data_IF_542396978706
#
_entry.id   IF_542396978706
#
_cell.length_a   1.000
_cell.length_b   1.000
_cell.length_c   1.000
_cell.angle_alpha   90.00
_cell.angle_beta   90.00
_cell.angle_gamma   90.00
#
_symmetry.space_group_name_H-M   'P 1'
#
loop_
_entity.id
_entity.type
_entity.pdbx_description
1 polymer ?
#
# COMPACT_ATOMS: atom_id res chain seq x y z
N UNK A 1 10.81 1.03 -8.75
CA UNK A 1 10.99 1.27 -7.39
C UNK A 1 10.21 0.25 -7.26
N UNK A 2 10.77 -0.77 -6.24
CA UNK A 2 10.18 -2.04 -5.14
C UNK A 2 9.73 -1.32 -3.56
N UNK A 3 8.56 -2.21 -3.64
CA UNK A 3 7.87 -1.72 -2.33
C UNK A 3 7.84 -2.67 -2.20
N UNK A 4 7.91 -3.46 -0.33
CA UNK A 4 7.91 -4.69 0.23
C UNK A 4 7.07 -4.46 1.22
N UNK A 5 5.76 -4.93 1.98
CA UNK A 5 5.03 -4.78 2.82
C UNK A 5 6.07 -5.78 3.85
N UNK A 6 6.34 -5.06 4.75
CA UNK A 6 7.28 -5.53 5.88
C UNK A 6 6.50 -5.52 7.64
N UNK A 7 6.46 -6.13 9.09
CA UNK A 7 6.40 -5.77 9.76
C UNK A 7 7.94 -5.52 10.56
N UNK A 8 7.81 -4.03 11.36
CA UNK A 8 8.88 -3.43 11.91
C UNK A 8 8.48 -3.11 13.26
N UNK A 9 8.97 -3.60 13.80
CA UNK A 9 9.12 -3.25 15.88
C UNK A 9 7.16 -3.82 15.97
N UNK A 10 6.73 -3.98 15.82
CA UNK A 10 5.49 -4.77 15.29
C UNK A 10 4.65 -4.17 15.04
N UNK A 11 4.84 -2.73 13.97
CA UNK A 11 3.94 -2.14 12.93
C UNK A 11 4.35 -2.38 11.67
N UNK A 12 2.76 -2.66 10.86
CA UNK A 12 2.69 -2.51 9.58
C UNK A 12 3.42 -1.56 8.87
N UNK A 13 4.44 -1.75 7.98
CA UNK A 13 5.54 -1.07 7.09
C UNK A 13 5.44 -1.38 5.73
N UNK A 14 5.43 -0.16 4.86
CA UNK A 14 5.77 -0.87 3.51
C UNK A 14 7.23 0.20 3.13
N UNK A 15 8.47 -0.82 2.87
CA UNK A 15 9.47 -0.10 2.72
C UNK A 15 9.62 0.10 0.74
N UNK A 16 9.75 1.32 0.74
CA UNK A 16 10.43 1.23 -0.96
C UNK A 16 12.08 1.73 -1.20
N UNK A 17 12.23 0.94 -1.76
CA UNK A 17 13.50 0.43 -2.15
C UNK A 17 13.81 1.03 -4.06
N UNK A 18 15.13 1.63 -3.79
CA UNK A 18 15.92 1.64 -5.49
C UNK A 18 16.65 0.66 -5.73
N UNK A 19 16.10 -0.55 -6.53
CA UNK A 19 16.70 -1.79 -7.18
C UNK A 19 18.26 -1.60 -7.60
N UNK A 20 18.65 -0.57 -8.40
CA UNK A 20 20.18 -0.35 -8.99
C UNK A 20 20.74 -0.55 -7.58
N UNK A 21 20.34 0.56 -6.50
CA UNK A 21 21.59 0.70 -5.26
C UNK A 21 21.10 -0.23 -4.61
N UNK A 22 20.02 -0.99 -4.17
CA UNK A 22 19.62 -1.56 -3.10
C UNK A 22 19.44 -0.54 -1.70
N UNK A 23 19.18 0.20 -2.19
CA UNK A 23 19.17 1.50 -0.88
C UNK A 23 17.43 1.75 -0.87
N UNK A 24 17.32 2.00 0.41
CA UNK A 24 15.88 2.18 1.10
C UNK A 24 16.13 3.67 1.06
N UNK A 25 14.79 3.77 0.23
CA UNK A 25 14.14 5.06 -0.07
C UNK A 25 13.22 5.82 1.14
N UNK A 26 12.24 5.30 1.23
CA UNK A 26 11.33 5.60 2.20
C UNK A 26 10.46 4.15 2.85
N UNK A 27 10.24 4.61 4.39
CA UNK A 27 9.12 3.88 5.12
C UNK A 27 8.04 4.16 5.51
N UNK A 28 6.83 3.61 4.92
CA UNK A 28 5.40 4.66 5.10
C UNK A 28 5.02 3.67 6.06
N UNK A 29 4.56 4.13 6.67
CA UNK A 29 3.70 3.92 7.94
C UNK A 29 2.19 4.36 7.98
N UNK A 30 0.90 3.58 8.44
CA UNK A 30 -0.28 4.33 8.64
C UNK A 30 -0.49 4.24 10.52
N UNK A 31 -0.59 5.00 11.34
CA UNK A 31 -1.22 5.12 12.43
C UNK A 31 -2.81 4.86 12.19
N UNK A 32 -3.47 5.07 11.25
CA UNK A 32 -4.73 4.10 11.78
C UNK A 32 -5.07 2.54 10.85
N UNK A 33 -3.74 1.87 11.10
CA UNK A 33 -3.74 0.40 10.94
C UNK A 33 -3.43 -0.22 11.91
N UNK A 34 -4.46 -1.14 12.39
CA UNK A 34 -3.90 -1.61 13.82
C UNK A 34 -3.54 -3.33 13.17
N UNK A 35 -3.51 -3.50 12.21
CA UNK A 35 -3.18 -5.01 11.49
C UNK A 35 -1.77 -4.78 11.70
N UNK A 36 -0.76 -5.94 11.67
CA UNK A 36 0.39 -6.03 11.87
C UNK A 36 1.24 -6.50 10.31
N UNK A 37 0.26 -6.44 9.81
CA UNK A 37 0.83 -6.76 7.84
C UNK A 37 -0.18 -5.75 7.28
N UNK A 38 0.90 -6.18 5.86
CA UNK A 38 0.01 -5.53 4.68
C UNK A 38 -0.30 -6.78 3.55
N UNK A 39 -1.14 -7.05 3.38
CA UNK A 39 -1.20 -8.29 2.58
C UNK A 39 -1.10 -7.94 0.60
N UNK A 40 -1.20 -7.04 0.22
CA UNK A 40 -1.34 -6.48 -0.86
C UNK A 40 -0.79 -5.14 -1.20
N UNK A 41 0.82 -4.49 -2.14
CA UNK A 41 1.29 -3.45 -2.40
C UNK A 41 1.27 -3.21 -3.64
N UNK A 42 0.89 -2.06 -4.18
CA UNK A 42 0.51 -1.64 -5.63
C UNK A 42 1.25 -0.37 -5.97
N UNK A 43 1.78 -0.32 -6.79
CA UNK A 43 2.41 1.30 -7.38
C UNK A 43 1.15 1.84 -8.37
N UNK A 44 1.27 2.87 -8.41
CA UNK A 44 0.11 3.24 -9.57
C UNK A 44 1.28 3.72 -10.78
N UNK A 45 0.39 3.55 -12.11
CA UNK A 45 1.38 3.68 -13.17
C UNK A 45 2.37 4.32 -13.33
N UNK A 46 1.81 6.05 -12.96
CA UNK A 46 2.28 7.00 -12.87
C UNK A 46 3.95 7.26 -11.96
N UNK A 47 3.85 6.02 -10.92
CA UNK A 47 4.69 6.08 -10.14
C UNK A 47 5.10 6.97 -8.83
N UNK A 48 3.46 7.78 -8.91
CA UNK A 48 3.44 8.65 -7.71
C UNK A 48 3.01 8.31 -6.43
N UNK A 49 1.86 7.60 -6.92
CA UNK A 49 1.10 6.81 -5.75
C UNK A 49 1.48 5.60 -5.30
N UNK A 50 1.32 5.26 -3.92
CA UNK A 50 1.53 3.92 -3.95
C UNK A 50 0.09 3.01 -2.51
N UNK A 51 -0.80 2.19 -2.82
CA UNK A 51 -1.61 1.80 -2.32
C UNK A 51 -1.20 0.56 -1.50
N UNK A 52 -1.35 0.13 -0.53
CA UNK A 52 -1.48 -1.05 0.53
C UNK A 52 -2.98 -1.45 1.25
N UNK A 53 -3.27 -2.76 1.10
CA UNK A 53 -3.95 -3.22 2.27
C UNK A 53 -3.97 -3.96 2.97
N UNK A 54 -4.22 -3.54 4.74
CA UNK A 54 -4.41 -4.04 5.49
C UNK A 54 -5.06 -5.60 5.70
N UNK A 55 -5.02 -6.33 6.69
CA UNK A 55 -6.04 -7.59 7.03
C UNK A 55 -6.74 -7.19 8.20
N UNK A 56 -7.14 -8.66 8.82
CA UNK A 56 -7.66 -8.15 10.47
C UNK A 56 -6.78 -7.57 11.37
N UNK A 57 -7.56 -6.82 11.93
CA UNK A 57 -8.59 -6.70 12.71
C UNK A 57 -9.51 -5.66 11.60
N UNK A 58 -8.85 -4.61 11.12
CA UNK A 58 -9.73 -3.60 10.52
C UNK A 58 -9.57 -3.54 8.66
N UNK A 59 -9.25 -4.06 8.07
CA UNK A 59 -8.87 -4.51 6.62
C UNK A 59 -8.99 -2.78 5.94
N UNK A 60 -7.64 -2.35 6.18
CA UNK A 60 -8.00 -1.02 5.91
C UNK A 60 -6.97 -0.44 4.73
N UNK A 61 -7.33 -0.17 3.66
CA UNK A 61 -6.72 0.59 2.52
C UNK A 61 -6.01 1.80 2.75
N UNK A 62 -5.07 1.95 2.30
CA UNK A 62 -4.08 2.99 2.76
C UNK A 62 -3.32 3.21 1.33
N UNK A 63 -3.61 4.67 1.10
CA UNK A 63 -3.13 5.50 -0.11
C UNK A 63 -2.25 6.70 0.31
N UNK A 64 -0.65 6.11 -0.21
CA UNK A 64 0.38 7.16 0.08
C UNK A 64 0.60 7.95 -1.95
N UNK A 65 0.91 9.40 -1.43
CA UNK A 65 2.14 9.79 -2.67
C UNK A 65 3.39 9.70 -1.91
N UNK A 66 3.98 8.52 -2.03
CA UNK A 66 4.99 7.70 -1.22
C UNK A 66 6.71 8.90 -0.96
N UNK A 67 6.77 9.01 -2.44
CA UNK A 67 7.59 9.95 -2.68
C UNK A 67 7.66 11.70 -1.68
N UNK A 68 6.54 11.95 -1.56
CA UNK A 68 6.58 12.98 -0.59
C UNK A 68 6.47 12.30 0.64
N UNK A 69 5.95 10.97 1.30
CA UNK A 69 6.04 10.41 2.25
C UNK A 69 4.54 11.19 3.08
N UNK A 70 3.48 11.19 1.93
CA UNK A 70 2.04 12.08 2.55
C UNK A 70 1.34 10.59 2.23
N UNK A 71 0.42 10.42 3.50
CA UNK A 71 -0.87 10.05 2.87
C UNK A 71 -2.22 10.97 2.63
N UNK A 72 -2.45 9.92 1.91
CA UNK A 72 -3.73 10.79 0.81
C UNK A 72 -4.89 10.68 1.58
N UNK A 73 -5.01 9.12 1.56
CA UNK A 73 -6.61 8.78 2.13
C UNK A 73 -6.15 7.22 2.79
N UNK A 74 -6.91 7.40 3.33
CA UNK A 74 -7.23 5.66 4.34
C UNK A 74 -9.14 5.38 4.88
N UNK A 75 -9.05 4.20 3.95
CA UNK A 75 -10.65 3.17 3.65
C UNK A 75 -10.51 2.65 4.23
N UNK A 76 -11.68 2.35 5.46
CA UNK A 76 -12.09 1.12 5.88
C UNK A 76 -12.63 0.30 5.32
N UNK A 77 -11.89 -0.83 4.69
CA UNK A 77 -13.26 -1.65 3.84
C UNK A 77 -13.81 -2.67 4.71
N UNK A 78 -14.83 -2.87 4.56
CA UNK A 78 -15.54 -4.32 5.27
C UNK A 78 -15.78 -5.23 4.96
N UNK A 79 -14.82 -5.77 4.54
CA UNK A 79 -14.68 -7.08 4.08
C UNK A 79 -12.86 -7.20 3.84
N UNK A 80 -12.45 -8.92 4.18
CA UNK A 80 -10.90 -8.85 3.54
C UNK A 80 -10.66 -8.68 1.75
N UNK A 81 -9.68 -7.94 2.00
CA UNK A 81 -8.93 -7.69 0.48
C UNK A 81 -7.75 -9.03 0.51
N UNK A 82 -7.76 -9.58 -0.78
CA UNK A 82 -6.56 -10.38 -0.78
C UNK A 82 -5.06 -9.89 -1.87
N UNK A 83 -5.84 -9.01 -3.14
CA UNK A 83 -5.20 -8.32 -4.13
C UNK A 83 -5.75 -6.94 -4.04
N UNK A 84 -4.36 -6.58 -4.32
CA UNK A 84 -4.81 -4.66 -4.75
C UNK A 84 -4.02 -4.59 -6.20
N UNK A 85 -4.81 -4.13 -7.23
CA UNK A 85 -3.84 -3.36 -8.61
C UNK A 85 -4.26 -2.12 -8.94
N UNK A 86 -3.61 -1.39 -8.97
CA UNK A 86 -4.05 -0.05 -10.31
C UNK A 86 -4.31 -0.12 -11.25
N UNK A 87 -5.86 0.20 -12.06
CA UNK A 87 -5.93 -0.68 -13.32
C UNK A 87 -5.05 0.82 -13.89
N UNK A 88 -4.59 0.42 -15.31
CA UNK A 88 -4.30 1.52 -15.88
C UNK A 88 -4.60 1.72 -17.05
N UNK A 89 -5.70 2.05 -17.28
CA UNK A 89 -6.95 2.86 -18.66
C UNK A 89 -6.34 4.49 -18.54
N UNK A 90 -6.30 4.58 -19.33
CA UNK A 90 -6.09 6.53 -19.70
C UNK A 90 -7.36 7.09 -19.67
N UNK A 91 -8.55 6.76 -18.81
CA UNK A 91 -9.13 7.16 -18.51
C UNK A 91 -9.29 7.15 -16.52
N UNK A 92 -9.19 8.09 -15.94
CA UNK A 92 -8.40 8.41 -14.61
C UNK A 92 -8.18 7.16 -13.81
N UNK A 93 -7.00 6.97 -13.16
CA UNK A 93 -6.21 5.83 -12.39
C UNK A 93 -7.24 4.61 -11.52
N UNK A 94 -7.96 4.32 -11.51
CA UNK A 94 -9.12 3.23 -11.11
C UNK A 94 -8.55 2.21 -9.94
N UNK A 95 -8.56 2.17 -8.70
CA UNK A 95 -8.21 1.15 -8.07
C UNK A 95 -9.21 0.07 -7.85
N UNK A 96 -8.96 -0.99 -8.24
CA UNK A 96 -9.06 -2.55 -8.18
C UNK A 96 -8.77 -3.31 -6.88
N UNK A 97 -10.02 -3.59 -6.31
CA UNK A 97 -9.45 -4.67 -4.99
C UNK A 97 -10.39 -6.18 -5.17
N UNK A 98 -9.87 -7.18 -4.73
CA UNK A 98 -10.84 -8.68 -5.04
C UNK A 98 -10.31 -9.40 -3.27
N UNK A 99 -11.55 -9.53 -3.09
CA UNK A 99 -11.27 -10.04 -1.69
C UNK A 99 -11.37 -11.96 -2.75
N UNK A 100 -11.60 -12.60 -1.19
CA UNK A 100 -11.65 -14.33 -1.18
C UNK A 100 -12.81 -15.00 -2.34
N UNK A 101 -12.81 -15.54 -2.43
CA UNK A 101 -14.46 -16.63 -3.02
C UNK A 101 -15.39 -16.68 -1.60
#
# INVERSE_FOLDING_TARGET
HLAIAETRDGVATVSVYHLPTQRRLKALTCSSVQSKQYHSVAFSFDGKMLAAISGAPDHVLVLWAWDKGRQVTVYKMGQQATKLTFSMTEQLPTLCVSGPK
#
